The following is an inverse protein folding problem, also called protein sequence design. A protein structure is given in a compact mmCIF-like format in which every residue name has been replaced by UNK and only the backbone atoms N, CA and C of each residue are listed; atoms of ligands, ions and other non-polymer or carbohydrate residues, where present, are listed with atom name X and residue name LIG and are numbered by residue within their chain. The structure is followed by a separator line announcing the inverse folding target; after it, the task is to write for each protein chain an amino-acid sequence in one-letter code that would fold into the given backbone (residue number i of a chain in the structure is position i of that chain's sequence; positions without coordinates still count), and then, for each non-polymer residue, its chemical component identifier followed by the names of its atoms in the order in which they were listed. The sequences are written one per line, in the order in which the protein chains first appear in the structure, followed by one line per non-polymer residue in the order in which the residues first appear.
data_IF_353381498771
#
_entry.id   IF_353381498771
#
_cell.length_a   1.000
_cell.length_b   1.000
_cell.length_c   1.000
_cell.angle_alpha   90.00
_cell.angle_beta   90.00
_cell.angle_gamma   90.00
#
_symmetry.space_group_name_H-M   'P 1'
#
loop_
_entity.id
_entity.type
_entity.pdbx_description
1 polymer ?
#
# COMPACT_ATOMS: atom_id res chain seq x y z
N UNK A 1 12.12 -4.62 27.99
CA UNK A 1 11.95 -3.42 27.83
C UNK A 1 11.37 -3.45 25.63
N UNK A 2 10.19 -3.15 25.49
CA UNK A 2 9.55 -3.42 24.68
C UNK A 2 10.28 -2.02 23.53
N UNK A 3 11.13 -2.80 22.25
CA UNK A 3 12.44 -1.70 21.76
C UNK A 3 11.03 -1.27 20.61
N UNK A 4 10.88 -0.48 20.27
CA UNK A 4 10.40 0.70 19.31
C UNK A 4 10.69 -0.23 17.88
N UNK A 5 9.83 -1.07 16.91
CA UNK A 5 10.20 -1.20 15.63
C UNK A 5 9.46 -1.58 14.58
N UNK A 6 9.47 -1.34 13.49
CA UNK A 6 8.80 -1.70 12.15
C UNK A 6 9.55 -2.94 11.18
N UNK A 7 9.00 -3.98 11.14
CA UNK A 7 9.62 -4.41 10.27
C UNK A 7 8.32 -5.74 9.05
N UNK A 8 9.42 -5.06 7.71
CA UNK A 8 7.96 -5.54 6.49
C UNK A 8 8.83 -6.72 6.15
N UNK A 9 8.23 -7.74 5.63
CA UNK A 9 7.99 -8.85 4.59
C UNK A 9 7.84 -9.50 3.95
N UNK A 10 8.17 -9.66 2.41
CA UNK A 10 7.05 -10.79 1.28
C UNK A 10 6.38 -11.48 1.95
N UNK A 11 5.13 -11.50 1.16
CA UNK A 11 4.16 -12.39 2.16
C UNK A 11 4.09 -14.03 1.47
N UNK A 12 3.83 -14.97 1.56
CA UNK A 12 3.58 -16.49 1.20
C UNK A 12 3.73 -16.17 -0.09
N UNK A 13 4.23 -17.60 -0.89
CA UNK A 13 4.30 -17.04 -2.25
C UNK A 13 2.66 -16.98 -3.05
N UNK A 14 1.97 -17.89 -2.04
CA UNK A 14 0.77 -18.69 -3.26
C UNK A 14 0.26 -16.53 -2.45
N UNK A 15 0.50 -15.58 -2.09
CA UNK A 15 -0.03 -14.35 -1.66
C UNK A 15 0.55 -13.61 -2.69
N UNK A 16 1.43 -13.64 -3.05
CA UNK A 16 2.28 -12.37 -3.54
C UNK A 16 1.59 -12.35 -4.76
N UNK A 17 0.95 -12.96 -4.98
CA UNK A 17 -0.13 -11.81 -6.52
C UNK A 17 -1.31 -10.95 -6.34
N UNK A 18 -1.55 -11.62 -4.87
CA UNK A 18 -2.74 -10.18 -4.25
C UNK A 18 -2.14 -9.56 -3.12
N UNK A 19 -0.95 -10.25 -2.63
CA UNK A 19 -0.49 -9.07 -0.99
C UNK A 19 0.77 -8.64 -1.52
N UNK A 20 0.63 -7.17 -1.28
CA UNK A 20 2.19 -6.26 -1.38
C UNK A 20 3.25 -6.91 -0.84
N UNK A 21 2.96 -6.51 0.64
CA UNK A 21 4.11 -6.77 1.80
C UNK A 21 2.60 -7.60 3.31
N UNK A 22 3.27 -7.88 3.86
CA UNK A 22 2.97 -8.02 5.28
C UNK A 22 4.06 -7.75 6.41
N UNK A 23 3.92 -6.97 7.47
CA UNK A 23 4.42 -6.34 8.54
C UNK A 23 4.14 -6.66 9.75
N UNK A 24 5.12 -6.34 11.03
CA UNK A 24 4.65 -6.47 12.24
C UNK A 24 5.60 -4.91 12.76
N UNK A 25 4.64 -4.58 13.61
CA UNK A 25 4.52 -2.95 14.49
C UNK A 25 4.69 -2.88 15.64
N UNK A 26 5.42 -2.60 16.34
CA UNK A 26 5.95 -2.59 17.84
C UNK A 26 6.04 -1.50 18.11
N UNK A 27 4.88 -0.28 18.87
CA UNK A 27 5.39 0.92 19.89
C UNK A 27 5.96 0.31 21.20
N UNK A 28 7.23 1.85 21.20
CA UNK A 28 7.78 1.92 22.29
C UNK A 28 6.90 1.97 23.85
N UNK A 29 7.71 2.99 24.84
CA UNK A 29 7.00 3.28 25.84
C UNK A 29 6.19 4.35 25.70
N UNK A 30 5.79 5.13 24.64
CA UNK A 30 5.30 6.74 24.18
C UNK A 30 4.51 6.00 23.03
N UNK A 31 3.06 6.42 23.26
CA UNK A 31 2.17 6.58 21.57
C UNK A 31 3.13 7.08 20.54
N UNK A 32 2.47 6.18 19.39
CA UNK A 32 3.54 6.24 18.28
C UNK A 32 2.50 7.33 17.17
N UNK A 33 2.95 7.92 17.00
CA UNK A 33 2.40 9.01 15.53
C UNK A 33 2.51 8.35 14.31
N UNK A 34 1.51 7.18 13.70
CA UNK A 34 1.97 6.76 12.67
C UNK A 34 1.04 7.89 11.13
N UNK A 35 1.89 8.23 10.48
CA UNK A 35 1.45 8.70 8.85
C UNK A 35 0.86 7.77 8.16
N UNK A 36 -0.01 7.18 7.46
CA UNK A 36 -0.55 6.45 6.30
C UNK A 36 -0.84 7.34 5.02
N UNK A 37 -0.10 6.75 4.05
CA UNK A 37 -0.05 7.32 2.80
C UNK A 37 -0.73 6.68 1.90
N UNK A 38 -1.32 7.29 0.72
CA UNK A 38 -2.06 6.32 -0.49
C UNK A 38 -1.12 5.31 -0.84
N UNK A 39 -1.22 4.31 -0.95
CA UNK A 39 -0.68 3.08 -1.54
C UNK A 39 -1.50 2.34 -2.84
N UNK A 40 -2.66 3.24 -3.10
CA UNK A 40 -3.39 2.58 -4.40
C UNK A 40 -3.98 0.94 -4.15
N UNK A 41 -3.93 0.95 -3.03
CA UNK A 41 -4.99 -0.94 -2.50
C UNK A 41 -5.44 -0.46 -0.87
N UNK A 42 -6.15 -1.59 0.10
CA UNK A 42 -6.33 -1.39 0.83
C UNK A 42 -5.24 -2.02 1.73
N UNK A 43 -5.78 -1.82 3.15
CA UNK A 43 -4.47 -2.68 4.16
C UNK A 43 -5.11 -3.37 5.40
N UNK A 44 -5.15 -4.00 6.26
CA UNK A 44 -5.69 -5.00 7.39
C UNK A 44 -4.51 -4.54 8.30
N UNK A 45 -4.73 -3.99 9.40
CA UNK A 45 -4.38 -3.83 10.66
C UNK A 45 -4.80 -4.70 11.73
N UNK A 46 -4.19 -5.32 12.53
CA UNK A 46 -4.58 -6.81 13.21
C UNK A 46 -3.91 -6.15 14.76
N UNK A 47 -3.89 -5.48 15.62
CA UNK A 47 -3.46 -5.16 16.94
C UNK A 47 -3.65 -6.55 17.69
N UNK A 48 -2.71 -7.14 18.23
CA UNK A 48 -2.75 -8.36 18.56
C UNK A 48 -3.58 -7.82 20.66
N UNK A 49 -4.71 -8.83 20.43
CA UNK A 49 -5.54 -8.28 21.67
C UNK A 49 -6.41 -7.09 21.42
N UNK A 50 -6.46 -6.27 20.19
CA UNK A 50 -7.69 -5.23 19.87
C UNK A 50 -8.16 -5.33 18.90
N UNK A 51 -9.25 -4.98 18.16
CA UNK A 51 -10.14 -4.93 17.23
C UNK A 51 -9.29 -4.65 16.03
N UNK A 52 -9.13 -5.69 14.98
CA UNK A 52 -8.68 -5.14 13.73
C UNK A 52 -9.72 -4.67 12.84
N UNK A 53 -8.66 -3.82 11.73
CA UNK A 53 -9.63 -2.80 10.77
C UNK A 53 -9.13 -3.56 9.42
N UNK A 54 -9.41 -3.27 8.37
CA UNK A 54 -9.64 -2.18 6.57
C UNK A 54 -9.79 -1.07 6.75
N UNK A 55 -8.25 -0.59 6.25
CA UNK A 55 -7.60 0.62 5.67
C UNK A 55 -8.33 0.93 4.43
N UNK A 56 -9.51 1.40 4.09
CA UNK A 56 -9.89 1.40 2.73
C UNK A 56 -8.56 2.85 1.60
N UNK A 57 -8.97 2.78 0.72
CA UNK A 57 -7.92 3.32 -0.31
C UNK A 57 -7.97 5.14 0.47
N UNK A 58 -6.87 5.56 0.49
CA UNK A 58 -6.67 6.60 0.71
C UNK A 58 -6.14 7.23 -0.22
N UNK A 59 -6.93 8.79 -0.47
CA UNK A 59 -6.82 9.48 -1.39
C UNK A 59 -6.07 10.86 -0.61
N UNK A 60 -5.10 10.87 0.16
CA UNK A 60 -4.24 12.10 1.14
C UNK A 60 -4.34 11.11 2.23
N UNK A 61 -3.22 11.71 3.23
CA UNK A 61 -2.13 11.32 4.53
C UNK A 61 -3.45 11.37 5.47
N UNK A 62 -3.40 10.31 6.08
CA UNK A 62 -3.84 10.01 7.33
C UNK A 62 -3.25 9.91 8.18
N UNK A 63 -3.58 10.71 9.97
CA UNK A 63 -2.71 10.53 10.77
C UNK A 63 -3.25 9.54 11.96
N UNK A 64 -2.72 8.77 12.72
CA UNK A 64 -3.38 7.44 13.80
C UNK A 64 -2.20 7.92 14.82
N UNK A 65 -2.89 8.10 16.30
CA UNK A 65 -2.05 7.42 17.61
C UNK A 65 -2.28 6.02 18.07
N UNK A 66 -1.33 5.51 17.17
CA UNK A 66 -1.20 4.11 17.99
C UNK A 66 -0.56 4.17 19.64
N UNK A 67 -1.34 3.49 20.70
CA UNK A 67 -0.94 3.54 22.04
C UNK A 67 0.41 3.20 22.16
N UNK A 68 0.85 2.78 22.98
CA UNK A 68 2.02 2.93 23.84
C UNK A 68 2.09 1.38 23.92
N UNK A 69 3.34 0.29 23.61
CA UNK A 69 3.19 -1.10 24.30
C UNK A 69 2.01 -1.93 23.19
N UNK A 70 1.74 -1.36 21.86
CA UNK A 70 0.52 -1.71 20.92
C UNK A 70 1.43 -2.97 20.02
N UNK A 71 1.52 -4.14 19.86
CA UNK A 71 1.72 -5.28 18.70
C UNK A 71 0.78 -4.70 17.49
N UNK A 72 0.58 -4.47 16.73
CA UNK A 72 0.45 -5.01 15.04
C UNK A 72 1.21 -5.56 14.10
N UNK A 73 -0.02 -6.32 13.22
CA UNK A 73 0.47 -7.01 12.49
C UNK A 73 -0.34 -6.66 11.46
N UNK A 74 0.03 -6.89 9.87
CA UNK A 74 -0.49 -6.05 8.84
C UNK A 74 -0.66 -6.46 7.53
N UNK A 75 -1.34 -7.00 6.61
CA UNK A 75 -0.98 -7.18 5.50
C UNK A 75 -1.83 -5.46 4.60
N UNK A 76 -0.75 -5.38 3.18
CA UNK A 76 -0.80 -4.47 2.40
C UNK A 76 -1.34 -5.07 1.12
N UNK A 77 -2.26 -4.83 0.63
CA UNK A 77 -2.86 -5.47 -1.08
C UNK A 77 -2.05 -4.95 -1.68
N UNK A 78 -2.19 -5.36 -2.80
CA UNK A 78 -1.73 -4.78 -4.27
C UNK A 78 -3.44 -4.13 -4.79
N UNK A 79 -2.60 -3.10 -5.68
CA UNK A 79 -4.34 -2.72 -6.00
C UNK A 79 -5.05 -3.34 -6.87
N UNK A 80 -6.39 -3.61 -6.74
CA UNK A 80 -7.43 -4.13 -7.58
C UNK A 80 -7.27 -5.45 -6.82
N UNK A 81 -6.72 -6.00 -5.87
CA UNK A 81 -6.24 -7.27 -4.96
C UNK A 81 -7.24 -7.18 -3.72
N UNK A 82 -7.84 -6.35 -3.31
CA UNK A 82 -8.74 -6.34 -2.37
C UNK A 82 -9.79 -7.85 -1.38
N UNK A 83 -9.26 -8.17 -0.67
CA UNK A 83 -9.84 -9.62 0.11
C UNK A 83 -10.99 -9.54 -0.23
N UNK A 84 -12.02 -10.69 0.07
CA UNK A 84 -13.64 -10.54 -0.37
C UNK A 84 -14.40 -9.40 0.75
N UNK A 85 -14.96 -8.49 0.24
CA UNK A 85 -15.89 -7.97 1.17
C UNK A 85 -17.40 -7.53 0.62
N UNK A 86 -18.16 -7.55 1.73
CA UNK A 86 -19.78 -7.75 1.84
C UNK A 86 -19.92 -6.01 1.21
N UNK A 87 -18.98 -5.13 0.73
CA UNK A 87 -19.56 -3.76 0.07
C UNK A 87 -18.30 -3.54 -1.51
N UNK A 88 -18.66 -2.29 -1.59
CA UNK A 88 -17.59 -1.94 -2.51
C UNK A 88 -16.99 -0.68 -1.91
N UNK A 89 -15.17 -0.77 -2.56
CA UNK A 89 -14.60 -0.59 -2.60
C UNK A 89 -15.04 1.29 -2.12
N UNK A 90 -15.43 1.72 -3.39
CA UNK A 90 -15.95 3.45 -3.39
C UNK A 90 -16.65 3.81 -1.89
N UNK A 91 -17.52 3.00 -1.45
CA UNK A 91 -17.82 2.88 -0.38
C UNK A 91 -16.78 3.22 1.28
N UNK A 92 -15.49 2.14 0.85
CA UNK A 92 -14.59 2.53 2.01
C UNK A 92 -13.21 3.35 1.96
N UNK A 93 -13.59 4.02 0.59
CA UNK A 93 -12.76 5.88 0.59
C UNK A 93 -12.21 6.36 1.92
N UNK A 94 -11.12 6.46 2.13
CA UNK A 94 -10.93 7.07 3.35
C UNK A 94 -11.64 6.56 4.86
N UNK A 95 -12.08 5.17 4.96
CA UNK A 95 -12.44 5.06 5.86
C UNK A 95 -11.97 3.76 6.91
N UNK A 96 -12.01 3.66 8.18
CA UNK A 96 -11.26 2.37 8.65
C UNK A 96 -12.85 1.68 9.27
N UNK A 97 -12.73 0.35 9.03
CA UNK A 97 -13.83 -0.30 9.18
C UNK A 97 -13.33 -1.87 10.11
N UNK A 98 -14.08 -2.26 10.90
CA UNK A 98 -13.94 -3.16 11.99
C UNK A 98 -14.07 -4.62 11.21
N UNK A 99 -12.85 -5.40 11.36
CA UNK A 99 -13.02 -6.59 10.37
C UNK A 99 -14.38 -7.26 10.71
N UNK A 100 -14.92 -7.20 12.05
CA UNK A 100 -15.63 -7.91 12.51
C UNK A 100 -17.17 -7.92 11.87
N UNK A 101 -16.99 -6.40 11.28
CA UNK A 101 -18.31 -5.76 10.48
C UNK A 101 -18.48 -6.86 9.47
N UNK A 102 -17.21 -6.62 8.60
CA UNK A 102 -16.62 -6.92 7.23
C UNK A 102 -17.03 -8.45 7.17
N UNK A 103 -16.42 -9.32 7.87
CA UNK A 103 -16.35 -11.32 7.89
C UNK A 103 -16.95 -11.63 9.26
N UNK A 104 -17.61 -10.78 10.07
CA UNK A 104 -18.37 -11.28 11.03
C UNK A 104 -17.74 -12.28 11.79
N UNK A 105 -18.66 -13.77 11.98
CA UNK A 105 -17.42 -14.77 12.97
C UNK A 105 -16.36 -15.33 12.62
N UNK A 106 -16.09 -15.13 10.88
CA UNK A 106 -14.59 -15.62 10.72
C UNK A 106 -13.62 -14.69 11.39
N UNK A 107 -13.75 -13.06 11.50
CA UNK A 107 -12.92 -12.40 12.18
C UNK A 107 -12.44 -12.31 13.59
N UNK A 108 -13.84 -12.60 13.94
CA UNK A 108 -13.55 -13.08 15.81
C UNK A 108 -13.39 -14.54 16.16
N UNK A 109 -13.10 -15.41 15.39
CA UNK A 109 -12.11 -16.65 15.23
C UNK A 109 -10.80 -16.31 14.71
N UNK A 110 -10.16 -15.48 14.16
CA UNK A 110 -9.09 -14.63 13.69
C UNK A 110 -8.79 -14.19 14.93
N UNK A 111 -9.62 -13.65 15.48
CA UNK A 111 -9.18 -12.11 16.62
C UNK A 111 -8.29 -13.32 17.80
N UNK A 112 -9.33 -14.61 18.06
CA UNK A 112 -9.47 -15.50 19.07
C UNK A 112 -7.88 -16.32 19.04
N UNK A 113 -8.05 -16.43 17.89
CA UNK A 113 -6.30 -16.98 17.39
C UNK A 113 -4.93 -16.91 17.78
N UNK A 114 -5.07 -15.09 17.26
CA UNK A 114 -4.10 -14.22 17.25
C UNK A 114 -3.93 -13.76 18.41
N UNK A 115 -4.62 -13.54 19.41
CA UNK A 115 -4.78 -13.01 20.70
C UNK A 115 -4.00 -14.48 21.49
N UNK A 116 -4.32 -15.54 21.51
CA UNK A 116 -3.49 -17.12 21.81
C UNK A 116 -1.97 -17.09 21.30
N UNK A 117 -1.83 -16.45 20.08
CA UNK A 117 -0.73 -16.98 19.34
C UNK A 117 0.54 -16.25 20.17
N UNK A 118 1.92 -17.03 20.55
CA UNK A 118 2.94 -16.99 21.29
C UNK A 118 3.59 -15.91 20.77
N UNK A 119 4.19 -15.38 19.87
CA UNK A 119 4.79 -14.57 18.98
C UNK A 119 3.89 -13.91 17.83
N UNK A 120 3.89 -11.96 17.78
CA UNK A 120 3.51 -11.90 16.64
C UNK A 120 3.79 -12.12 15.48
N UNK A 121 4.98 -12.95 15.00
CA UNK A 121 5.29 -13.75 13.86
C UNK A 121 4.45 -15.26 13.76
N UNK A 122 4.03 -15.72 14.68
CA UNK A 122 3.03 -16.46 14.76
C UNK A 122 1.84 -16.23 14.39
N UNK A 123 1.42 -14.99 14.81
CA UNK A 123 -0.25 -14.18 14.74
C UNK A 123 -0.10 -13.83 13.37
N UNK A 124 1.10 -13.29 12.39
CA UNK A 124 1.28 -12.71 11.33
C UNK A 124 1.16 -14.15 10.09
N UNK A 125 1.49 -15.14 10.39
CA UNK A 125 1.48 -16.59 10.16
C UNK A 125 -0.21 -16.94 10.02
N UNK A 126 -0.69 -16.80 10.83
CA UNK A 126 -2.32 -17.04 11.12
C UNK A 126 -3.03 -16.42 10.03
N UNK A 127 -2.87 -14.73 10.44
CA UNK A 127 -3.27 -13.65 9.22
C UNK A 127 -3.14 -14.22 7.77
N UNK A 128 -1.77 -14.58 7.42
CA UNK A 128 -1.78 -14.89 6.09
C UNK A 128 -2.05 -16.16 5.65
N UNK A 129 -2.57 -17.37 6.57
CA UNK A 129 -3.42 -18.57 5.80
C UNK A 129 -4.63 -18.29 6.21
N UNK A 130 -4.97 -17.33 6.80
CA UNK A 130 -6.78 -16.80 6.48
C UNK A 130 -7.01 -16.29 5.20
N UNK A 131 -6.00 -15.45 5.06
CA UNK A 131 -6.02 -14.70 3.61
C UNK A 131 -6.11 -15.42 1.98
N UNK A 132 -5.27 -16.94 2.48
CA UNK A 132 -5.12 -17.81 1.15
C UNK A 132 -6.42 -18.81 1.50
N UNK A 133 -6.89 -18.46 2.43
CA UNK A 133 -8.36 -18.98 1.91
C UNK A 133 -9.23 -17.94 1.55
N UNK A 134 -9.90 -17.04 2.01
CA UNK A 134 -10.29 -15.65 1.51
C UNK A 134 -10.37 -16.03 -0.13
N UNK A 135 -8.95 -15.41 -0.55
CA UNK A 135 -8.12 -15.35 -1.91
C UNK A 135 -8.34 -16.87 -2.70
N UNK A 136 -8.40 -17.64 -2.16
CA UNK A 136 -9.33 -19.67 -3.00
C UNK A 136 -10.37 -19.18 -3.68
N UNK A 137 -11.39 -17.89 -3.13
CA UNK A 137 -12.66 -18.07 -3.41
C UNK A 137 -12.88 -16.63 -4.60
N UNK A 138 -11.81 -15.55 -4.45
CA UNK A 138 -11.23 -14.27 -4.81
C UNK A 138 -11.44 -14.45 -6.25
N UNK A 139 -12.76 -13.64 -6.82
CA UNK A 139 -12.40 -13.15 -8.61
C UNK A 139 -11.65 -12.10 -8.55
N UNK A 140 -10.45 -11.72 -8.80
CA UNK A 140 -9.99 -10.66 -9.42
C UNK A 140 -10.35 -9.98 -10.53
N UNK A 141 -10.67 -9.00 -11.06
CA UNK A 141 -11.50 -8.56 -12.39
C UNK A 141 -10.25 -8.75 -13.40
N UNK A 142 -9.72 -9.13 -14.11
CA UNK A 142 -8.88 -8.84 -14.98
C UNK A 142 -8.49 -8.18 -15.99
N UNK A 143 -9.47 -7.03 -16.26
CA UNK A 143 -9.35 -5.93 -17.03
C UNK A 143 -8.89 -4.89 -16.08
N UNK A 144 -9.25 -4.99 -14.88
CA UNK A 144 -8.78 -4.06 -13.72
C UNK A 144 -7.31 -4.69 -13.98
N UNK A 145 -6.85 -5.67 -12.95
CA UNK A 145 -5.65 -6.03 -12.70
C UNK A 145 -4.57 -5.39 -14.38
N UNK A 146 -5.43 -5.85 -15.46
CA UNK A 146 -4.44 -5.55 -16.92
C UNK A 146 -4.62 -3.89 -16.99
N UNK A 147 -5.37 -3.11 -16.28
CA UNK A 147 -5.31 -1.25 -16.21
C UNK A 147 -4.46 -1.07 -14.88
N UNK A 148 -4.47 -1.91 -13.87
CA UNK A 148 -3.18 -1.72 -12.59
C UNK A 148 -2.09 -1.67 -13.69
N UNK A 149 -1.76 -2.65 -14.07
CA UNK A 149 -0.13 -2.95 -14.46
C UNK A 149 0.09 -1.86 -15.75
N UNK A 150 -0.77 -1.23 -16.69
CA UNK A 150 -0.84 -0.30 -17.96
C UNK A 150 -0.37 1.15 -16.94
N UNK A 151 -0.96 1.11 -16.00
CA UNK A 151 -1.08 2.44 -15.15
C UNK A 151 0.54 2.64 -14.45
N UNK A 152 1.13 0.96 -13.76
CA UNK A 152 2.36 1.47 -12.63
C UNK A 152 3.66 2.42 -13.81
N UNK A 153 4.13 3.31 -12.77
CA UNK A 153 4.73 4.48 -12.91
C UNK A 153 5.63 4.51 -14.18
N UNK A 154 6.25 3.35 -14.13
CA UNK A 154 7.04 3.11 -15.56
C UNK A 154 7.24 3.32 -17.39
N UNK A 155 5.70 3.30 -17.34
CA UNK A 155 4.64 3.08 -18.57
C UNK A 155 4.20 4.72 -18.96
N UNK A 156 4.28 5.05 -19.83
CA UNK A 156 3.28 6.60 -20.08
C UNK A 156 2.68 5.81 -20.76
N UNK A 157 1.20 5.87 -20.00
CA UNK A 157 -0.19 5.66 -20.35
C UNK A 157 -0.94 7.13 -20.11
N UNK A 158 -2.00 7.12 -21.67
CA UNK A 158 -3.25 7.77 -21.39
C UNK A 158 -4.51 6.99 -21.44
N UNK A 159 -5.37 7.78 -20.24
CA UNK A 159 -6.84 6.94 -19.82
C UNK A 159 -7.86 6.55 -20.93
N UNK A 160 -7.77 7.24 -21.96
CA UNK A 160 -8.13 7.10 -22.85
C UNK A 160 -7.65 5.85 -23.67
N UNK A 161 -6.85 6.09 -24.09
CA UNK A 161 -5.80 4.91 -24.77
C UNK A 161 -5.65 3.68 -24.34
N UNK A 162 -5.93 3.70 -22.52
CA UNK A 162 -5.59 2.31 -22.07
C UNK A 162 -6.97 1.70 -22.19
N UNK A 163 -8.26 2.79 -21.99
CA UNK A 163 -9.58 2.38 -21.78
C UNK A 163 -10.11 1.79 -23.70
N UNK A 164 -9.93 1.93 -24.28
CA UNK A 164 -9.19 1.82 -26.29
C UNK A 164 -8.96 0.42 -26.10
N UNK A 165 -7.49 0.22 -25.79
CA UNK A 165 -6.60 -0.87 -25.41
C UNK A 165 -7.74 -2.06 -24.71
N UNK A 166 -8.26 -1.68 -23.76
CA UNK A 166 -9.38 -2.51 -23.32
C UNK A 166 -10.70 -2.79 -23.60
N UNK A 167 -10.75 -2.41 -24.61
CA UNK A 167 -12.03 -2.64 -25.52
C UNK A 167 -13.28 -1.98 -24.78
N UNK A 168 -12.85 -1.09 -23.77
CA UNK A 168 -13.71 0.10 -22.69
C UNK A 168 -13.94 1.30 -23.00
N UNK A 169 -15.28 1.97 -23.18
CA UNK A 169 -15.10 3.03 -23.02
C UNK A 169 -14.39 4.08 -21.77
N UNK A 170 -14.18 5.21 -21.89
CA UNK A 170 -13.37 5.70 -20.41
C UNK A 170 -13.97 5.92 -19.52
N UNK A 171 -15.71 5.78 -19.67
CA UNK A 171 -16.98 5.68 -18.29
C UNK A 171 -17.14 4.39 -18.02
N UNK A 172 -16.32 3.31 -18.65
CA UNK A 172 -16.87 1.84 -17.96
C UNK A 172 -15.72 2.03 -17.51
N UNK A 173 -14.36 1.76 -17.72
CA UNK A 173 -13.23 1.91 -17.06
C UNK A 173 -13.14 2.56 -15.82
N UNK A 174 -13.91 3.93 -16.04
CA UNK A 174 -13.52 4.57 -14.54
C UNK A 174 -15.12 3.64 -13.40
N UNK A 175 -15.74 3.44 -13.87
CA UNK A 175 -17.12 2.85 -13.05
C UNK A 175 -16.15 1.20 -12.56
N UNK A 176 -15.90 0.58 -13.78
CA UNK A 176 -14.89 -1.02 -12.76
C UNK A 176 -13.65 -0.10 -11.86
N UNK A 177 -12.77 0.76 -12.13
CA UNK A 177 -11.86 0.78 -11.45
C UNK A 177 -12.73 1.40 -9.81
N UNK A 178 -13.78 2.24 -9.77
CA UNK A 178 -14.41 2.90 -8.59
C UNK A 178 -14.90 1.72 -8.01
N UNK A 179 -15.51 0.74 -8.64
CA UNK A 179 -15.67 -0.81 -7.73
C UNK A 179 -15.21 -1.88 -7.44
N UNK A 180 -13.72 -1.97 -8.02
CA UNK A 180 -12.51 -2.60 -7.56
C UNK A 180 -11.69 -1.95 -6.91
N UNK A 181 -11.43 -0.64 -7.45
CA UNK A 181 -10.40 0.08 -6.57
C UNK A 181 -10.84 0.88 -5.38
N UNK A 182 -11.86 1.20 -5.29
CA UNK A 182 -12.73 2.72 -4.47
C UNK A 182 -12.06 3.68 -5.67
N UNK A 183 -11.47 3.85 -6.57
CA UNK A 183 -10.82 5.10 -6.76
C UNK A 183 -10.80 5.18 -8.35
N UNK A 184 -11.11 6.36 -9.51
CA UNK A 184 -10.54 6.16 -10.52
C UNK A 184 -9.43 6.03 -11.28
N UNK A 185 -9.13 5.14 -12.50
CA UNK A 185 -7.86 5.39 -13.11
C UNK A 185 -7.03 6.60 -13.07
N UNK A 186 -7.22 7.81 -12.44
CA UNK A 186 -6.59 8.92 -13.10
C UNK A 186 -6.28 9.51 -11.51
N UNK A 187 -6.62 8.46 -10.74
CA UNK A 187 -6.38 8.68 -8.82
C UNK A 187 -5.19 7.62 -9.23
N UNK A 188 -5.33 6.37 -9.31
CA UNK A 188 -4.82 5.54 -9.27
C UNK A 188 -3.45 5.47 -9.63
N UNK A 189 -3.21 6.19 -10.87
CA UNK A 189 -1.91 6.76 -11.95
C UNK A 189 -1.31 7.41 -11.31
N UNK A 190 -2.21 8.37 -10.37
CA UNK A 190 -1.27 9.95 -9.63
C UNK A 190 -0.32 8.44 -8.76
N UNK A 191 -1.25 8.12 -7.50
CA UNK A 191 -1.14 7.41 -6.96
C UNK A 191 0.17 6.19 -7.08
N UNK A 192 0.04 5.68 -8.11
CA UNK A 192 0.93 4.59 -7.98
C UNK A 192 2.50 5.31 -8.85
N UNK A 193 2.08 6.49 -9.51
CA UNK A 193 3.49 7.44 -9.72
C UNK A 193 4.24 7.84 -8.60
N UNK A 194 3.17 8.55 -7.34
CA UNK A 194 3.79 8.85 -6.40
C UNK A 194 4.74 7.59 -5.66
N UNK A 195 4.41 6.36 -5.50
CA UNK A 195 4.51 4.94 -4.80
C UNK A 195 6.00 4.92 -6.02
N UNK A 196 5.74 4.94 -7.20
CA UNK A 196 7.44 4.50 -8.00
C UNK A 196 8.67 5.76 -7.18
N UNK A 197 8.04 6.56 -7.18
CA UNK A 197 9.33 7.91 -6.28
C UNK A 197 9.14 7.55 -5.13
N UNK A 198 8.40 6.86 -4.42
CA UNK A 198 8.70 6.40 -2.73
C UNK A 198 9.95 5.06 -2.85
N UNK A 199 9.67 4.62 -3.72
CA UNK A 199 10.20 2.80 -4.48
C UNK A 199 11.88 3.31 -4.46
N UNK A 200 11.99 4.35 -6.04
CA UNK A 200 13.30 4.29 -6.32
C UNK A 200 14.16 5.37 -5.11
N UNK A 201 13.48 6.12 -4.53
CA UNK A 201 14.01 6.83 -3.07
C UNK A 201 15.26 6.03 -2.28
N UNK A 202 14.06 5.06 -2.17
CA UNK A 202 14.33 3.62 -1.09
C UNK A 202 15.27 3.11 -1.69
N UNK A 203 15.55 2.50 -3.07
CA UNK A 203 16.63 1.82 -3.39
C UNK A 203 17.53 2.65 -3.68
N UNK A 204 17.71 4.00 -3.93
CA UNK A 204 18.75 4.91 -3.76
C UNK A 204 19.06 4.84 -2.51
N UNK A 205 18.46 5.30 -1.34
CA UNK A 205 18.81 5.09 0.04
C UNK A 205 19.50 3.68 0.44
N UNK A 206 19.47 2.02 0.21
CA UNK A 206 19.87 1.22 0.12
C UNK A 206 21.12 0.92 -0.65
N UNK A 207 21.57 1.69 -1.62
CA UNK A 207 22.54 1.67 -2.31
C UNK A 207 23.59 2.72 -1.56
N UNK A 208 23.14 3.86 -0.93
CA UNK A 208 23.79 5.21 -0.78
C UNK A 208 24.03 5.29 0.54
N UNK A 209 22.90 4.71 1.56
CA UNK A 209 22.57 5.24 2.98
C UNK A 209 21.70 6.39 3.01
N UNK A 210 21.64 7.27 1.64
CA UNK A 210 20.93 8.44 1.78
C UNK A 210 19.66 7.97 0.84
N UNK A 211 18.63 8.82 1.29
CA UNK A 211 16.82 8.44 0.12
C UNK A 211 16.67 10.26 -0.84
N UNK A 212 17.08 9.79 -1.54
CA UNK A 212 16.88 10.80 -2.66
C UNK A 212 18.70 11.74 -3.07
N UNK A 213 19.63 10.38 -3.10
CA UNK A 213 20.81 10.33 -3.22
C UNK A 213 21.03 10.99 -4.94
N UNK A 214 19.84 10.40 -5.44
CA UNK A 214 20.17 10.50 -7.05
C UNK A 214 19.46 11.79 -7.52
N UNK A 215 18.89 12.98 -6.74
CA UNK A 215 18.25 14.04 -6.67
C UNK A 215 17.04 13.83 -7.01
N UNK A 216 16.18 14.65 -6.19
CA UNK A 216 14.37 14.96 -6.66
C UNK A 216 13.73 14.84 -7.99
N UNK A 217 15.01 16.22 -9.16
CA UNK A 217 14.60 16.29 -10.04
C UNK A 217 14.70 15.22 -11.25
N UNK A 218 15.75 13.76 -10.66
CA UNK A 218 16.03 13.02 -11.16
C UNK A 218 14.89 11.95 -11.35
N UNK A 219 14.46 11.77 -10.25
CA UNK A 219 13.65 10.83 -9.43
C UNK A 219 12.54 11.31 -9.95
N UNK A 220 12.18 12.55 -10.19
CA UNK A 220 11.01 13.06 -10.77
C UNK A 220 10.58 12.80 -12.01
N UNK A 221 11.26 12.74 -12.78
CA UNK A 221 11.24 12.17 -14.31
C UNK A 221 11.20 11.01 -14.32
N UNK A 222 12.37 10.64 -13.83
CA UNK A 222 12.08 8.71 -13.63
C UNK A 222 10.78 7.84 -13.70
N UNK A 223 9.49 8.99 -12.82
CA UNK A 223 8.63 8.09 -12.48
C UNK A 223 7.20 8.97 -13.54
N UNK A 224 7.79 9.84 -14.25
CA UNK A 224 7.16 10.42 -15.49
C UNK A 224 6.04 11.50 -14.63
N UNK A 225 6.87 12.53 -13.85
CA UNK A 225 6.43 13.85 -13.51
C UNK A 225 7.22 14.61 -14.33
N UNK A 226 6.78 15.49 -14.59
CA UNK A 226 7.24 17.35 -15.86
C UNK A 226 8.44 17.40 -15.24
N UNK A 227 8.43 17.88 -14.24
CA UNK A 227 9.13 18.67 -13.02
C UNK A 227 9.63 18.26 -11.56
N UNK A 228 10.55 18.53 -11.49
CA UNK A 228 10.47 18.97 -9.32
C UNK A 228 9.29 19.67 -8.95
N UNK A 229 8.68 20.62 -9.52
CA UNK A 229 7.64 21.54 -8.92
C UNK A 229 6.33 20.46 -9.58
N UNK A 230 6.52 20.15 -10.20
CA UNK A 230 4.89 18.82 -10.47
C UNK A 230 5.06 17.87 -9.07
N UNK A 231 6.05 16.95 -9.12
CA UNK A 231 6.30 15.90 -8.11
C UNK A 231 6.08 16.89 -6.52
N UNK A 232 6.49 18.20 -6.36
CA UNK A 232 6.29 18.79 -5.29
C UNK A 232 4.82 19.20 -4.81
N UNK A 233 3.86 19.54 -5.78
CA UNK A 233 2.52 19.84 -5.92
C UNK A 233 2.01 18.60 -5.20
N UNK A 234 2.23 17.26 -5.92
CA UNK A 234 1.29 16.22 -6.01
C UNK A 234 1.71 15.29 -4.42
N UNK A 235 3.36 15.73 -4.05
CA UNK A 235 3.50 15.09 -2.98
C UNK A 235 3.55 15.73 -2.18
N UNK A 236 2.92 17.28 -1.94
CA UNK A 236 1.85 18.00 -0.90
C UNK A 236 0.75 17.28 -0.68
N UNK A 237 -0.05 17.02 -1.92
CA UNK A 237 -1.41 16.75 -2.46
C UNK A 237 -1.45 15.18 -1.52
N UNK A 238 -0.49 14.55 -1.57
CA UNK A 238 -0.56 12.89 -1.09
C UNK A 238 -0.55 12.80 0.24
N UNK A 239 0.84 13.21 0.56
CA UNK A 239 1.59 13.24 1.76
C UNK A 239 0.98 14.64 3.00
N UNK A 240 0.74 15.51 2.66
CA UNK A 240 0.59 17.06 3.13
C UNK A 240 2.08 18.25 3.15
N UNK A 241 3.64 17.03 2.82
CA UNK A 241 4.89 17.22 2.95
C UNK A 241 5.55 17.48 1.47
N UNK A 242 6.42 18.30 1.48
CA UNK A 242 7.53 18.45 0.63
C UNK A 242 8.20 17.33 0.26
N UNK A 243 8.57 16.91 -1.14
CA UNK A 243 9.80 15.81 -1.16
C UNK A 243 11.14 15.60 -0.26
N UNK A 244 11.06 17.04 -0.34
CA UNK A 244 12.87 17.43 1.09
C UNK A 244 12.46 17.02 2.41
N UNK A 245 11.25 17.26 2.85
CA UNK A 245 10.65 16.99 3.90
C UNK A 245 10.10 15.65 4.36
N UNK A 246 10.04 14.97 3.56
CA UNK A 246 9.15 13.53 2.91
C UNK A 246 10.64 12.86 3.07
N UNK A 247 11.84 12.86 2.39
CA UNK A 247 12.83 12.20 2.75
C UNK A 247 13.88 12.30 3.39
N UNK A 248 13.78 13.39 3.99
CA UNK A 248 14.52 14.45 4.78
C UNK A 248 14.89 13.84 6.60
N UNK A 249 14.09 12.59 6.80
CA UNK A 249 14.07 12.23 8.05
C UNK A 249 13.67 12.70 9.27
N UNK A 250 13.69 13.70 9.89
CA UNK A 250 13.21 14.69 10.74
C UNK A 250 11.19 14.36 10.98
N UNK A 251 10.69 13.72 10.07
CA UNK A 251 9.38 13.71 9.71
C UNK A 251 8.71 12.47 10.42
N UNK A 252 8.11 12.57 11.17
CA UNK A 252 7.92 11.38 12.07
C UNK A 252 8.35 10.14 11.98
N UNK A 253 8.82 9.47 12.51
CA UNK A 253 9.40 8.22 12.41
C UNK A 253 8.34 7.08 11.41
N UNK A 254 7.53 7.41 10.42
CA UNK A 254 7.42 7.13 9.22
C UNK A 254 7.69 7.71 8.06
N UNK A 255 8.15 8.54 8.29
CA UNK A 255 9.59 8.84 7.00
C UNK A 255 10.90 8.02 8.18
N UNK A 256 10.34 7.49 9.17
CA UNK A 256 10.93 5.97 9.78
C UNK A 256 12.03 6.08 9.72
N UNK A 257 13.33 5.76 9.90
CA UNK A 257 14.21 4.83 9.23
C UNK A 257 14.31 3.76 8.85
N UNK A 258 12.78 3.06 8.90
CA UNK A 258 12.17 2.23 8.83
C UNK A 258 12.21 1.25 6.78
N UNK A 259 12.93 0.18 7.11
CA UNK A 259 13.59 -0.42 5.65
C UNK A 259 11.91 -0.66 5.16
N UNK A 260 11.27 -0.02 4.32
CA UNK A 260 10.33 -0.64 3.17
C UNK A 260 10.76 -1.06 1.69
N UNK A 261 11.73 -2.14 1.73
CA UNK A 261 12.00 -2.66 0.85
C UNK A 261 10.99 -3.54 0.32
N UNK A 262 10.49 -4.70 0.99
CA UNK A 262 9.94 -5.20 0.88
C UNK A 262 8.58 -4.89 0.37
N UNK A 263 8.18 -3.81 0.77
CA UNK A 263 7.06 -3.02 0.50
C UNK A 263 6.95 -2.65 -0.89
N UNK A 264 8.53 -2.04 -1.53
CA UNK A 264 8.35 -1.72 -3.22
C UNK A 264 9.12 -2.21 -4.22
N UNK A 265 9.90 -3.62 -3.39
CA UNK A 265 10.29 -4.93 -4.39
C UNK A 265 9.16 -5.16 -5.64
N UNK A 266 7.91 -4.99 -5.44
CA UNK A 266 6.57 -5.09 -6.77
C UNK A 266 6.90 -4.20 -8.04
N UNK A 267 7.23 -2.99 -7.25
CA UNK A 267 7.08 -1.90 -8.14
C UNK A 267 8.30 -1.69 -8.82
N UNK A 268 9.02 -1.83 -8.42
CA UNK A 268 11.07 -2.03 -8.98
C UNK A 268 10.90 -3.65 -9.83
N UNK A 269 10.35 -4.29 -9.19
CA UNK A 269 10.53 -5.60 -10.28
C UNK A 269 9.73 -5.24 -11.53
N UNK A 270 8.68 -4.52 -11.89
CA UNK A 270 7.66 -4.04 -12.91
C UNK A 270 8.91 -3.13 -14.01
N UNK A 271 9.75 -2.09 -13.27
CA UNK A 271 10.34 -1.41 -14.05
C UNK A 271 11.36 -2.04 -14.57
N UNK A 272 12.09 -3.42 -14.23
CA UNK A 272 13.04 -3.91 -14.91
C UNK A 272 12.40 -4.58 -16.30
N UNK A 273 10.97 -4.61 -16.07
CA UNK A 273 10.53 -5.58 -17.29
C UNK A 273 9.73 -4.98 -18.08
N UNK A 274 9.74 -3.71 -18.03
CA UNK A 274 9.50 -2.03 -18.84
C UNK A 274 10.68 -1.64 -19.68
N UNK A 275 11.68 -2.07 -18.89
CA UNK A 275 12.95 -1.60 -19.72
C UNK A 275 13.20 -2.29 -20.71
N UNK A 276 13.14 -3.99 -20.45
CA UNK A 276 13.79 -4.83 -21.15
C UNK A 276 12.76 -4.63 -22.66
N UNK A 277 11.46 -4.17 -22.57
CA UNK A 277 10.67 -3.99 -24.16
C UNK A 277 10.66 -2.84 -25.18
N UNK A 278 12.21 -2.38 -24.93
CA UNK A 278 12.09 -1.23 -26.14
C UNK A 278 13.16 -1.25 -26.57
#
# INVERSE_FOLDING_TARGET
MNVESYVERPPLPDLAHVVRTVWIQRTGEAPYVQRHLPTGGVEIHFPIGGRPQLIGPLLGPEVEVIPARTTIVGARFLPGAAPPLPVMLDDLVGRRIGLTELWGVAADRLVEAMAVAATPERALMLLQRHLLGEFRVAHVDPLVREAVGALMPWRPVDIDGLAAHLALSPSQLRRRCLQVLGVGPKVLQRTLRFQGFLALAQAGATASGQRGADGVAGLAVDVGYADQAHLSRECRRLTGLTPRELLGGDLDRCACGHEHSASFAPFLATRGKALVRV
#
